data_IF_433900716114
#
_entry.id   IF_433900716114
#
_cell.length_a   1.000
_cell.length_b   1.000
_cell.length_c   1.000
_cell.angle_alpha   90.00
_cell.angle_beta   90.00
_cell.angle_gamma   90.00
#
_symmetry.space_group_name_H-M   'P 1'
#
loop_
_entity.id
_entity.type
_entity.pdbx_description
1 polymer ?
#
# COMPACT_ATOMS: atom_id res chain seq x y z
N UNK A 1 -11.63 4.27 19.09
CA UNK A 1 -12.38 4.38 17.74
C UNK A 1 -11.58 5.75 16.92
N UNK A 2 -11.08 5.41 16.07
CA UNK A 2 -10.34 6.25 15.11
C UNK A 2 -11.39 6.86 14.02
N UNK A 3 -11.84 8.21 14.41
CA UNK A 3 -12.56 9.10 13.07
C UNK A 3 -12.12 9.50 12.27
N UNK A 4 -10.67 9.04 11.85
CA UNK A 4 -10.01 9.66 10.82
C UNK A 4 -9.24 8.57 10.07
N UNK A 5 -9.40 8.89 8.57
CA UNK A 5 -8.90 7.88 8.22
C UNK A 5 -7.56 6.67 8.35
N UNK A 6 -7.31 6.02 8.20
CA UNK A 6 -5.69 5.62 8.56
C UNK A 6 -5.26 4.62 7.41
N UNK A 7 -3.86 5.13 7.54
CA UNK A 7 -3.54 4.39 5.88
C UNK A 7 -2.17 3.04 6.97
N UNK A 8 -2.34 2.07 6.32
CA UNK A 8 -1.83 0.67 6.93
C UNK A 8 0.17 0.88 5.99
N UNK A 9 0.80 1.00 6.58
CA UNK A 9 2.12 1.49 6.06
C UNK A 9 2.89 -0.57 6.26
N UNK A 10 2.93 -1.23 5.41
CA UNK A 10 3.63 -2.58 5.39
C UNK A 10 4.93 -2.36 5.13
N UNK A 11 6.08 -2.80 5.75
CA UNK A 11 7.56 -2.77 5.69
C UNK A 11 7.77 -3.86 5.30
N UNK A 12 8.22 -4.17 4.27
CA UNK A 12 8.97 -5.55 3.82
C UNK A 12 10.49 -6.03 3.60
N UNK A 13 10.52 -6.55 5.02
CA UNK A 13 11.94 -7.29 5.29
C UNK A 13 12.11 -8.35 5.05
N UNK A 14 13.77 -8.65 5.05
CA UNK A 14 14.40 -9.99 4.57
C UNK A 14 13.93 -10.48 3.23
N UNK A 15 13.83 -9.49 2.31
CA UNK A 15 13.74 -9.75 0.61
C UNK A 15 15.21 -8.64 0.04
N UNK A 16 15.75 -9.80 -0.75
CA UNK A 16 16.59 -9.50 -1.53
C UNK A 16 15.58 -8.43 -2.85
N UNK A 17 16.95 -7.64 -3.88
CA UNK A 17 16.29 -7.33 -5.30
C UNK A 17 15.33 -8.15 -6.35
N UNK A 18 15.51 -9.25 -6.06
CA UNK A 18 15.10 -10.19 -6.99
C UNK A 18 13.24 -10.47 -6.47
N UNK A 19 13.39 -11.24 -5.27
CA UNK A 19 12.06 -11.71 -4.53
C UNK A 19 11.01 -10.03 -4.39
N UNK A 20 12.13 -8.66 -4.36
CA UNK A 20 11.44 -7.63 -4.03
C UNK A 20 10.34 -7.08 -5.76
N UNK A 21 11.70 -7.51 -6.62
CA UNK A 21 10.53 -7.40 -7.63
C UNK A 21 9.88 -8.17 -8.08
N UNK A 22 10.40 -9.33 -8.05
CA UNK A 22 9.10 -10.56 -8.13
C UNK A 22 7.68 -10.40 -7.38
N UNK A 23 7.98 -10.31 -6.47
CA UNK A 23 6.53 -9.52 -5.13
C UNK A 23 5.82 -8.14 -5.88
N UNK A 24 6.57 -7.62 -6.88
CA UNK A 24 6.00 -6.61 -7.73
C UNK A 24 5.37 -6.95 -8.74
N UNK A 25 5.88 -7.59 -9.85
CA UNK A 25 5.62 -7.94 -11.40
C UNK A 25 4.34 -9.22 -10.89
N UNK A 26 4.59 -9.94 -10.22
CA UNK A 26 3.48 -11.23 -9.74
C UNK A 26 2.00 -10.49 -9.22
N UNK A 27 2.03 -9.13 -8.85
CA UNK A 27 0.95 -8.74 -7.99
C UNK A 27 0.73 -9.48 -6.76
N UNK A 28 1.75 -9.75 -6.15
CA UNK A 28 1.79 -11.09 -4.74
C UNK A 28 1.21 -9.90 -3.72
N UNK A 29 1.97 -8.80 -3.40
CA UNK A 29 1.76 -8.01 -2.61
C UNK A 29 0.10 -7.02 -2.69
N UNK A 30 -0.19 -6.93 -4.20
CA UNK A 30 -1.67 -6.53 -4.57
C UNK A 30 -2.55 -7.20 -4.44
N UNK A 31 -2.44 -8.51 -4.15
CA UNK A 31 -3.35 -10.42 -4.10
C UNK A 31 -3.71 -10.03 -2.38
N UNK A 32 -2.34 -9.57 -1.46
CA UNK A 32 -2.68 -9.82 -0.12
C UNK A 32 -2.93 -8.47 0.34
N UNK A 33 -3.00 -7.29 0.08
CA UNK A 33 -3.33 -6.21 0.06
C UNK A 33 -4.61 -5.84 0.18
N UNK A 34 -4.91 -6.43 -0.86
CA UNK A 34 -6.36 -6.44 -1.55
C UNK A 34 -7.48 -7.79 -0.57
N UNK A 35 -6.98 -8.52 -0.40
CA UNK A 35 -7.24 -9.55 0.24
C UNK A 35 -7.92 -9.04 2.42
N UNK A 36 -7.14 -8.37 2.57
CA UNK A 36 -6.85 -7.46 3.93
C UNK A 36 -8.25 -6.52 3.72
N UNK A 37 -8.34 -6.04 2.41
CA UNK A 37 -9.09 -4.52 2.61
C UNK A 37 -10.42 -5.65 2.72
N UNK A 38 -10.32 -6.72 2.59
CA UNK A 38 -12.05 -7.02 2.30
C UNK A 38 -12.42 -7.69 4.12
N UNK A 39 -11.34 -7.89 5.17
CA UNK A 39 -11.84 -7.52 6.44
C UNK A 39 -12.83 -6.67 6.87
N UNK A 40 -13.17 -7.27 7.99
CA UNK A 40 -13.96 -5.97 9.06
C UNK A 40 -12.70 -5.07 9.72
N UNK A 41 -11.53 -5.49 9.97
CA UNK A 41 -10.57 -4.93 10.59
C UNK A 41 -10.24 -3.83 9.63
N UNK A 42 -10.15 -3.97 8.61
CA UNK A 42 -9.63 -2.67 7.01
C UNK A 42 -10.51 -2.25 7.22
N UNK A 43 -12.01 -1.58 7.50
CA UNK A 43 -12.77 -0.86 7.53
C UNK A 43 -12.15 0.38 8.12
N UNK A 44 -11.05 1.01 8.93
CA UNK A 44 -10.75 2.13 9.27
C UNK A 44 -9.69 2.42 8.29
N UNK A 45 -8.83 1.29 7.56
CA UNK A 45 -8.12 2.19 6.64
C UNK A 45 -8.11 2.45 5.36
N UNK A 46 -7.86 3.46 4.62
CA UNK A 46 -8.42 4.09 3.62
C UNK A 46 -7.39 3.59 2.73
N UNK A 47 -6.22 3.32 2.52
CA UNK A 47 -5.21 2.79 1.98
C UNK A 47 -4.06 1.74 2.78
N UNK A 48 -3.52 0.62 1.79
CA UNK A 48 -1.92 -0.30 2.27
C UNK A 48 -1.10 0.25 1.63
N UNK A 49 0.04 0.52 2.05
CA UNK A 49 1.84 1.48 1.62
C UNK A 49 2.58 -0.06 1.44
N UNK A 50 3.06 -0.53 0.59
CA UNK A 50 3.91 -1.55 0.76
C UNK A 50 5.62 -0.81 0.73
N UNK A 51 5.86 -1.05 1.12
CA UNK A 51 8.01 -0.44 0.78
C UNK A 51 9.00 -1.17 1.18
N UNK A 52 9.97 -1.59 0.84
CA UNK A 52 11.53 -2.20 1.44
C UNK A 52 12.45 -1.35 1.65
N UNK A 53 13.27 -1.90 2.37
CA UNK A 53 14.55 -1.30 2.45
C UNK A 53 15.29 -0.79 1.74
N UNK A 54 15.35 -1.46 0.25
CA UNK A 54 15.87 -1.36 -1.23
C UNK A 54 15.21 -0.14 -1.62
N UNK A 55 13.69 -0.26 -1.78
CA UNK A 55 13.18 1.30 -2.05
C UNK A 55 13.58 2.33 -1.15
N UNK A 56 13.59 2.49 0.26
CA UNK A 56 13.99 3.15 1.03
C UNK A 56 15.43 4.01 0.59
N UNK A 57 16.29 3.17 0.49
CA UNK A 57 17.58 3.47 0.26
C UNK A 57 18.43 3.53 -1.31
N UNK A 58 17.27 3.54 -2.57
CA UNK A 58 17.10 3.69 -3.66
C UNK A 58 16.99 5.03 -3.94
N UNK A 59 18.19 5.77 -4.98
CA UNK A 59 18.15 7.06 -5.25
C UNK A 59 17.46 7.56 -6.22
N UNK A 60 16.96 6.33 -7.41
CA UNK A 60 15.54 6.66 -7.78
C UNK A 60 14.59 5.76 -7.21
N UNK A 61 13.71 7.49 -6.52
CA UNK A 61 12.31 6.65 -5.58
C UNK A 61 11.60 5.97 -6.32
N UNK A 62 11.55 4.90 -6.66
CA UNK A 62 10.31 4.03 -6.82
C UNK A 62 8.91 4.05 -6.57
N UNK A 63 7.83 4.38 -7.14
CA UNK A 63 6.92 4.96 -6.97
C UNK A 63 6.17 3.61 -5.84
N UNK A 64 6.37 4.23 -4.50
CA UNK A 64 5.59 3.14 -3.61
C UNK A 64 4.56 2.78 -3.75
N UNK A 65 3.91 1.62 -3.59
CA UNK A 65 2.94 0.61 -3.60
C UNK A 65 2.02 1.01 -2.72
N UNK A 66 0.97 1.67 -3.72
CA UNK A 66 -0.31 2.10 -2.40
C UNK A 66 -1.65 1.48 -3.29
N UNK A 67 -2.12 0.83 -2.37
CA UNK A 67 -3.51 0.12 -2.63
C UNK A 67 -4.60 0.73 -1.85
N UNK A 68 -5.46 1.63 -2.66
CA UNK A 68 -6.78 2.59 -2.03
C UNK A 68 -7.53 0.81 -1.76
N UNK A 69 -8.05 1.27 -0.20
CA UNK A 69 -9.52 0.66 -0.02
C UNK A 69 -10.82 1.05 -0.61
N UNK A 70 -11.40 0.12 -1.86
CA UNK A 70 -12.45 0.43 -2.45
C UNK A 70 -14.16 1.04 -2.08
N UNK A 71 -13.98 0.65 -0.78
CA UNK A 71 -15.59 0.37 0.45
C UNK A 71 -15.10 1.74 1.37
N UNK A 72 -13.83 2.33 1.76
CA UNK A 72 -13.80 3.74 2.58
C UNK A 72 -14.13 4.59 1.96
N UNK A 73 -15.51 5.37 2.94
CA UNK A 73 -16.11 6.57 1.99
C UNK A 73 -14.76 7.94 1.44
N UNK A 74 -14.13 7.61 2.34
CA UNK A 74 -12.45 8.91 2.10
C UNK A 74 -11.64 8.53 0.87
N UNK A 75 -11.48 6.96 0.40
CA UNK A 75 -10.61 6.87 -0.23
C UNK A 75 -11.16 7.61 -2.13
N UNK A 76 -12.37 8.08 -2.26
CA UNK A 76 -12.35 8.80 -3.03
C UNK A 76 -12.05 10.49 -2.79
N UNK A 77 -11.79 10.90 -1.84
CA UNK A 77 -11.16 12.27 -1.59
C UNK A 77 -10.23 12.78 -2.33
N UNK A 78 -10.31 13.89 -3.08
CA UNK A 78 -9.49 14.21 -3.77
C UNK A 78 -7.97 14.71 -3.37
N UNK A 79 -7.94 15.08 -1.97
CA UNK A 79 -7.14 15.69 -0.81
C UNK A 79 -6.43 14.26 -0.34
N UNK A 80 -6.99 13.44 -0.51
CA UNK A 80 -6.14 11.85 0.14
C UNK A 80 -5.41 11.09 -1.32
N UNK A 81 -5.76 11.67 -2.66
CA UNK A 81 -4.87 11.32 -3.84
C UNK A 81 -3.15 11.11 -3.46
N UNK A 82 -2.59 11.65 -2.94
CA UNK A 82 -1.32 11.88 -3.03
C UNK A 82 -0.60 10.83 -2.10
N UNK A 83 -1.91 10.15 -0.84
CA UNK A 83 -1.44 9.33 -0.23
C UNK A 83 -2.05 8.02 -0.35
N UNK A 84 -3.35 7.62 -1.23
CA UNK A 84 -3.99 6.57 -1.86
C UNK A 84 -3.69 5.93 -3.25
N UNK A 85 -3.13 6.46 -4.17
CA UNK A 85 -2.89 6.08 -5.69
C UNK A 85 -1.02 5.83 -5.76
N UNK A 86 -1.19 4.57 -6.13
CA UNK A 86 0.18 4.64 -6.91
C UNK A 86 0.19 5.68 -7.62
N UNK A 87 0.79 6.38 -8.14
CA UNK A 87 1.79 7.23 -9.04
C UNK A 87 2.87 5.83 -10.27
N UNK A 88 2.25 5.97 -11.43
CA UNK A 88 2.88 5.20 -12.52
C UNK A 88 3.89 5.87 -13.61
#
# INVERSE_FOLDING_TARGET
TGARPGILAMFIEDTDRLEWRLLREQLTLEGEARQFLTFPEARPVVAVTCTSRIELCAEDRADALRFRNPTHPAGKLPALEPAVLSVC
#
